data_IF_975228987268
#
_entry.id   IF_975228987268
#
_cell.length_a   1.000
_cell.length_b   1.000
_cell.length_c   1.000
_cell.angle_alpha   90.00
_cell.angle_beta   90.00
_cell.angle_gamma   90.00
#
_symmetry.space_group_name_H-M   'P 1'
#
loop_
_entity.id
_entity.type
_entity.pdbx_description
1 polymer ?
#
# COMPACT_ATOMS: atom_id res chain seq x y z
N UNK A 1 -5.57 25.56 13.23
CA UNK A 1 -4.13 24.77 13.16
C UNK A 1 -4.58 23.58 11.82
N UNK A 2 -3.92 23.51 10.83
CA UNK A 2 -3.36 23.17 9.54
C UNK A 2 -3.26 21.46 9.93
N UNK A 3 -3.31 20.40 9.27
CA UNK A 3 -2.31 19.40 9.74
C UNK A 3 -1.07 19.22 8.52
N UNK A 4 -0.68 18.83 8.97
CA UNK A 4 0.80 18.48 8.50
C UNK A 4 0.88 17.37 6.83
N UNK A 5 1.10 18.16 6.35
CA UNK A 5 0.83 16.89 5.09
C UNK A 5 1.63 15.78 5.01
N UNK A 6 3.27 15.97 5.54
CA UNK A 6 3.95 14.51 6.20
C UNK A 6 3.24 14.03 7.05
N UNK A 7 2.81 14.19 8.00
CA UNK A 7 2.02 13.86 8.81
C UNK A 7 0.64 12.81 8.47
N UNK A 8 0.08 13.45 7.54
CA UNK A 8 -0.95 12.73 6.88
C UNK A 8 -0.97 11.90 6.12
N UNK A 9 0.79 11.38 5.52
CA UNK A 9 1.01 10.62 4.17
C UNK A 9 2.30 9.57 4.68
N UNK A 10 3.02 10.07 5.29
CA UNK A 10 4.52 9.21 5.21
C UNK A 10 4.74 8.24 6.53
N UNK A 11 4.19 8.50 7.41
CA UNK A 11 3.83 7.58 9.15
C UNK A 11 2.84 6.78 8.76
N UNK A 12 2.08 7.57 7.83
CA UNK A 12 0.29 7.03 7.80
C UNK A 12 0.84 5.27 6.96
N UNK A 13 1.47 5.88 5.79
CA UNK A 13 1.94 4.39 4.75
C UNK A 13 2.64 3.47 5.50
N UNK A 14 3.95 3.88 6.17
CA UNK A 14 5.13 2.84 7.19
C UNK A 14 4.26 2.39 8.23
N UNK A 15 3.11 2.82 8.93
CA UNK A 15 2.58 1.65 9.78
C UNK A 15 1.75 1.03 9.29
N UNK A 16 0.45 1.06 8.14
CA UNK A 16 0.22 -0.07 7.41
C UNK A 16 1.18 -0.48 6.39
N UNK A 17 1.67 -0.51 5.76
CA UNK A 17 2.79 -1.57 5.24
C UNK A 17 3.45 -2.10 6.19
N UNK A 18 3.91 -1.62 7.26
CA UNK A 18 4.62 -2.81 8.36
C UNK A 18 3.16 -4.04 8.82
N UNK A 19 1.99 -3.10 9.28
CA UNK A 19 1.05 -3.50 9.64
C UNK A 19 0.74 -5.03 8.38
N UNK A 20 0.16 -4.49 7.08
CA UNK A 20 0.48 -5.99 5.99
C UNK A 20 1.29 -7.10 5.82
N UNK A 21 2.85 -6.25 6.54
CA UNK A 21 4.32 -7.26 6.47
C UNK A 21 3.28 -8.31 7.59
N UNK A 22 3.04 -8.04 8.43
CA UNK A 22 2.88 -8.92 9.74
C UNK A 22 1.71 -10.20 9.46
N UNK A 23 1.05 -9.24 8.81
CA UNK A 23 -0.18 -9.81 8.42
C UNK A 23 -0.30 -10.89 7.27
N UNK A 24 0.68 -10.69 6.36
CA UNK A 24 1.23 -11.73 5.02
C UNK A 24 2.59 -12.48 5.91
N UNK A 25 2.84 -12.25 6.97
CA UNK A 25 3.59 -13.33 8.16
C UNK A 25 2.85 -14.18 8.37
N UNK A 26 1.72 -13.94 8.88
CA UNK A 26 0.88 -14.93 9.30
C UNK A 26 0.39 -15.82 8.53
N UNK A 27 -0.10 -15.26 7.15
CA UNK A 27 -0.89 -16.12 6.30
C UNK A 27 0.24 -16.87 5.83
N UNK A 28 1.72 -16.80 5.58
CA UNK A 28 2.80 -17.58 5.22
C UNK A 28 2.93 -18.67 6.49
N UNK A 29 2.75 -18.71 7.34
CA UNK A 29 2.87 -19.13 8.36
C UNK A 29 1.75 -20.26 8.78
N UNK A 30 0.13 -19.63 8.27
CA UNK A 30 -1.18 -20.10 8.31
C UNK A 30 -1.07 -21.59 7.42
N UNK A 31 -0.25 -21.08 6.14
CA UNK A 31 -0.77 -22.10 4.70
C UNK A 31 0.66 -23.32 5.38
N UNK A 32 1.45 -23.00 5.77
CA UNK A 32 2.16 -23.76 6.55
C UNK A 32 2.06 -24.88 7.10
N UNK A 33 1.25 -24.29 8.49
CA UNK A 33 0.58 -24.93 9.39
C UNK A 33 -0.74 -25.98 9.01
N UNK A 34 -1.28 -25.46 8.12
CA UNK A 34 -2.33 -25.94 7.52
C UNK A 34 -2.47 -27.22 6.16
N UNK A 35 -0.68 -27.25 5.64
CA UNK A 35 -0.77 -27.77 4.61
C UNK A 35 -1.06 -27.31 3.22
N UNK A 36 -1.42 -25.99 3.04
CA UNK A 36 -2.35 -25.51 2.07
C UNK A 36 -0.53 -24.91 1.25
N UNK A 37 -0.92 -25.41 -0.09
CA UNK A 37 -0.06 -24.57 -1.14
C UNK A 37 -0.03 -23.01 -1.18
N UNK A 38 0.73 -22.16 -0.58
CA UNK A 38 1.35 -21.14 -0.54
C UNK A 38 0.34 -20.24 -1.97
N UNK A 39 0.38 -20.83 -2.85
CA UNK A 39 -0.52 -20.03 -4.28
C UNK A 39 -2.26 -20.12 -4.33
N UNK A 40 -3.05 -21.10 -2.87
CA UNK A 40 -3.91 -20.95 -3.10
C UNK A 40 -4.24 -19.81 -2.20
N UNK A 41 -3.67 -18.98 -1.69
CA UNK A 41 -3.74 -17.54 -0.59
C UNK A 41 -3.20 -16.37 -1.93
N UNK A 42 -2.35 -16.89 -2.14
CA UNK A 42 -2.22 -15.81 -3.14
C UNK A 42 -2.65 -15.09 -4.44
N UNK A 43 -3.60 -16.46 -4.64
CA UNK A 43 -3.91 -16.20 -6.13
C UNK A 43 -5.76 -16.23 -5.84
N UNK A 44 -6.00 -16.39 -4.06
CA UNK A 44 -7.43 -15.84 -3.75
C UNK A 44 -8.03 -14.66 -4.06
N UNK A 45 -9.20 -14.31 -4.59
CA UNK A 45 -10.00 -12.95 -4.50
C UNK A 45 -11.30 -13.25 -3.79
N UNK A 46 -11.41 -11.90 -3.48
CA UNK A 46 -12.69 -11.96 -2.55
C UNK A 46 -14.08 -11.94 -3.98
N UNK A 47 -14.07 -11.65 -4.98
CA UNK A 47 -14.99 -11.58 -6.03
C UNK A 47 -14.21 -12.06 -7.35
N UNK A 48 -15.30 -12.81 -8.04
CA UNK A 48 -14.35 -13.01 -9.50
C UNK A 48 -13.77 -11.98 -10.72
N UNK A 49 -14.30 -10.92 -10.37
CA UNK A 49 -13.86 -9.67 -11.01
C UNK A 49 -12.62 -9.15 -10.25
N UNK A 50 -12.31 -9.31 -8.61
CA UNK A 50 -11.67 -8.63 -8.11
C UNK A 50 -10.08 -9.12 -8.05
N UNK A 51 -9.05 -7.93 -8.21
CA UNK A 51 -7.36 -8.54 -8.15
C UNK A 51 -6.94 -9.96 -6.37
N UNK A 52 -6.51 -10.50 -7.12
CA UNK A 52 -5.78 -11.43 -6.26
C UNK A 52 -5.08 -11.08 -5.33
N UNK A 53 -4.68 -11.75 -3.90
CA UNK A 53 -3.99 -11.27 -3.21
C UNK A 53 -2.55 -10.25 -3.45
N UNK A 54 -1.88 -11.10 -4.06
CA UNK A 54 -0.72 -10.44 -4.78
C UNK A 54 -0.93 -9.25 -5.16
N UNK A 55 -1.40 -8.98 -6.36
CA UNK A 55 -2.46 -7.93 -6.68
C UNK A 55 -2.46 -6.66 -5.75
N UNK A 56 -3.55 -6.77 -4.87
CA UNK A 56 -3.60 -5.97 -3.84
C UNK A 56 -2.62 -5.79 -3.06
N UNK A 57 -1.73 -6.58 -2.41
CA UNK A 57 -0.18 -5.94 -1.78
C UNK A 57 0.47 -5.07 -3.08
N UNK A 58 0.52 -5.63 -4.19
CA UNK A 58 1.42 -4.58 -5.06
C UNK A 58 0.78 -3.28 -4.91
N UNK A 59 -0.49 -3.06 -5.35
CA UNK A 59 -1.16 -2.16 -5.31
C UNK A 59 -1.27 -1.09 -4.04
N UNK A 60 -1.12 -2.03 -3.31
CA UNK A 60 -1.07 -0.78 -1.66
C UNK A 60 0.27 -0.17 -1.79
N UNK A 61 0.93 -0.68 -2.35
CA UNK A 61 2.67 -0.46 -2.16
C UNK A 61 3.32 0.44 -3.43
N UNK A 62 2.25 0.59 -4.32
CA UNK A 62 2.49 1.68 -5.74
C UNK A 62 1.67 3.06 -4.71
N UNK A 63 0.54 2.76 -3.89
CA UNK A 63 -0.50 4.02 -3.60
C UNK A 63 0.98 4.79 -2.55
N UNK A 64 1.61 3.30 -1.24
CA UNK A 64 2.20 4.09 -0.83
C UNK A 64 3.25 4.96 -1.38
N UNK A 65 4.33 4.65 -2.11
CA UNK A 65 5.31 4.94 -3.01
C UNK A 65 4.91 5.65 -3.59
N UNK A 66 4.16 6.17 -4.84
CA UNK A 66 3.58 6.65 -5.78
C UNK A 66 3.24 8.02 -5.23
N UNK A 67 2.49 8.10 -4.07
CA UNK A 67 1.70 9.26 -3.21
C UNK A 67 2.79 9.94 -2.35
N UNK A 68 3.73 9.34 -1.89
CA UNK A 68 4.78 9.76 -1.09
C UNK A 68 5.97 10.61 -2.33
N UNK A 69 6.43 9.63 -3.03
CA UNK A 69 7.06 10.61 -4.05
C UNK A 69 6.82 11.66 -5.42
N UNK A 70 4.84 11.56 -5.41
CA UNK A 70 5.26 12.84 -6.04
C UNK A 70 4.66 14.17 -5.14
N UNK A 71 3.97 14.16 -3.70
CA UNK A 71 4.31 14.92 -2.72
C UNK A 71 5.28 15.83 -3.19
N UNK A 72 6.57 14.93 -2.62
CA UNK A 72 7.87 15.61 -2.81
C UNK A 72 8.57 15.71 -4.06
N UNK A 73 7.70 15.98 -5.16
CA UNK A 73 8.18 15.98 -6.31
C UNK A 73 9.36 15.57 -6.94
N UNK A 74 9.51 14.52 -6.19
CA UNK A 74 10.97 13.37 -6.91
C UNK A 74 9.85 12.46 -8.11
N UNK A 75 10.57 11.93 -8.41
CA UNK A 75 10.85 10.56 -9.77
C UNK A 75 10.03 9.32 -8.84
N UNK A 76 8.91 8.94 -9.19
CA UNK A 76 8.44 7.57 -9.03
C UNK A 76 9.54 6.67 -8.94
N UNK A 77 10.04 5.65 -8.23
CA UNK A 77 10.79 4.83 -8.47
C UNK A 77 10.00 3.40 -9.32
N UNK A 78 10.51 3.04 -10.25
CA UNK A 78 9.66 1.89 -10.98
C UNK A 78 10.53 0.83 -10.76
N UNK A 79 8.71 -0.59 -10.46
CA UNK A 79 9.39 -1.73 -10.56
C UNK A 79 8.59 -2.69 -11.02
N UNK A 80 8.72 -3.75 -11.72
CA UNK A 80 8.56 -4.57 -12.99
C UNK A 80 7.36 -5.63 -12.48
N UNK A 81 6.55 -5.52 -10.70
CA UNK A 81 5.87 -5.96 -10.50
C UNK A 81 5.57 -7.58 -10.65
N UNK A 82 6.83 -8.17 -10.37
CA UNK A 82 7.15 -9.65 -11.04
C UNK A 82 6.83 -10.22 -9.57
N UNK A 83 6.10 -9.98 -8.47
CA UNK A 83 6.34 -10.89 -7.34
C UNK A 83 5.49 -12.15 -7.37
N UNK A 84 5.50 -13.44 -7.15
CA UNK A 84 4.93 -14.32 -7.01
C UNK A 84 4.74 -15.24 -5.86
N UNK A 85 5.83 -14.79 -5.01
CA UNK A 85 5.91 -15.43 -3.60
C UNK A 85 5.45 -14.50 -2.35
N UNK A 86 5.12 -15.28 -1.02
CA UNK A 86 5.38 -14.65 0.10
C UNK A 86 6.50 -13.60 0.62
N UNK A 87 7.67 -14.22 -0.06
CA UNK A 87 8.78 -13.28 0.05
C UNK A 87 8.99 -12.53 -0.97
N UNK A 88 8.41 -12.49 -1.58
CA UNK A 88 8.70 -11.21 -2.98
C UNK A 88 7.61 -10.43 -2.82
N UNK A 89 6.52 -10.72 -1.87
CA UNK A 89 5.61 -10.02 -1.35
C UNK A 89 6.51 -8.42 -0.40
N UNK A 90 6.95 -9.59 0.51
CA UNK A 90 8.09 -9.27 1.96
C UNK A 90 8.92 -7.99 1.61
N UNK A 91 9.76 -8.41 0.26
CA UNK A 91 10.88 -8.07 -0.21
C UNK A 91 10.63 -6.51 -0.92
N UNK A 92 8.88 -6.65 -1.39
CA UNK A 92 8.73 -5.57 -2.37
C UNK A 92 8.13 -4.47 -0.93
N UNK A 93 7.22 -5.22 -0.13
CA UNK A 93 7.25 -4.11 1.19
C UNK A 93 8.30 -3.28 2.06
N UNK A 94 9.27 -4.10 2.19
CA UNK A 94 10.49 -3.67 2.77
C UNK A 94 11.59 -2.78 1.83
N UNK A 95 11.83 -2.92 0.40
CA UNK A 95 11.48 -1.69 -0.63
C UNK A 95 11.24 -0.50 -0.50
N UNK A 96 10.00 -0.65 -0.51
CA UNK A 96 9.33 0.67 -0.38
C UNK A 96 9.10 0.93 1.02
N UNK A 97 8.73 0.71 2.10
CA UNK A 97 9.62 1.34 3.07
C UNK A 97 10.58 2.08 3.37
N UNK A 98 12.02 1.41 2.93
CA UNK A 98 13.24 1.85 2.65
C UNK A 98 13.04 3.33 2.09
N UNK A 99 12.56 3.13 0.71
CA UNK A 99 12.13 4.26 -0.01
C UNK A 99 11.53 5.41 0.54
N UNK A 100 10.44 4.91 1.40
CA UNK A 100 9.73 6.29 2.11
C UNK A 100 10.29 6.94 3.45
N UNK A 101 11.11 6.00 3.87
CA UNK A 101 12.22 6.48 4.69
C UNK A 101 13.30 7.39 4.54
N UNK A 102 13.41 7.60 3.53
CA UNK A 102 14.25 9.10 2.61
C UNK A 102 13.31 10.23 2.66
N UNK A 103 12.43 10.32 2.79
CA UNK A 103 11.81 11.25 2.72
C UNK A 103 11.48 11.91 3.61
N UNK A 104 11.64 13.37 4.11
CA UNK A 104 11.62 14.13 4.92
C UNK A 104 10.66 15.27 5.13
N UNK A 105 10.22 15.73 6.12
CA UNK A 105 8.77 16.18 5.99
C UNK A 105 9.29 17.55 5.62
N UNK A 106 10.17 18.38 5.07
CA UNK A 106 10.79 19.72 4.29
C UNK A 106 10.42 19.19 3.16
N UNK A 107 10.27 17.91 2.52
CA UNK A 107 9.79 17.76 1.07
C UNK A 107 8.58 17.89 0.94
N UNK A 108 7.80 17.88 1.65
CA UNK A 108 6.60 17.38 1.70
C UNK A 108 5.33 18.48 2.18
N UNK A 109 5.89 19.00 3.14
CA UNK A 109 5.20 20.36 4.04
C UNK A 109 5.06 21.13 3.15
N UNK A 110 4.26 22.22 3.24
CA UNK A 110 3.80 23.52 2.14
C UNK A 110 3.62 23.22 0.72
N UNK A 111 3.49 21.66 0.41
CA UNK A 111 2.72 21.20 -1.01
C UNK A 111 1.59 21.34 -0.80
N UNK A 112 0.75 21.40 -0.11
CA UNK A 112 -0.97 20.86 -0.23
C UNK A 112 -1.40 21.94 -1.46
N UNK A 113 -0.88 22.39 -2.21
CA UNK A 113 -1.08 23.81 -3.59
C UNK A 113 -0.59 22.97 -4.37
N UNK A 114 0.48 22.36 -4.91
CA UNK A 114 1.16 21.43 -6.02
C UNK A 114 0.50 20.90 -7.06
N UNK A 115 0.37 21.31 -7.98
CA UNK A 115 -0.04 20.60 -9.15
C UNK A 115 -0.08 18.80 -9.48
N UNK A 116 -0.61 17.71 -8.88
CA UNK A 116 -0.59 16.47 -9.52
C UNK A 116 -1.43 15.66 -10.34
N UNK A 117 -0.83 15.51 -11.82
CA UNK A 117 -1.44 14.79 -12.35
C UNK A 117 -1.78 13.45 -12.93
N UNK A 118 -2.31 12.56 -12.43
CA UNK A 118 -2.32 10.92 -12.77
C UNK A 118 -2.97 10.96 -14.00
N UNK A 119 -2.05 9.74 -14.81
CA UNK A 119 -2.11 9.39 -16.17
C UNK A 119 -2.51 10.52 -17.41
N UNK A 120 -1.40 11.34 -17.21
CA UNK A 120 -1.49 12.40 -18.44
C UNK A 120 -1.42 12.13 -19.65
N UNK A 121 -2.13 12.33 -20.27
CA UNK A 121 -2.16 12.40 -21.96
C UNK A 121 -3.12 11.18 -22.01
N UNK A 122 -3.67 10.59 -20.96
CA UNK A 122 -5.24 9.67 -21.08
C UNK A 122 -6.37 10.06 -20.98
N UNK A 123 -7.40 9.04 -21.44
CA UNK A 123 -8.72 9.79 -20.90
C UNK A 123 -8.76 9.68 -19.34
N UNK A 124 -8.04 8.63 -18.88
CA UNK A 124 -8.51 8.94 -17.42
C UNK A 124 -7.83 10.07 -16.51
N UNK A 125 -7.06 10.64 -17.26
CA UNK A 125 -6.39 11.86 -16.51
C UNK A 125 -7.38 12.43 -15.31
N UNK A 126 -6.38 12.61 -14.39
CA UNK A 126 -7.18 13.69 -13.38
C UNK A 126 -5.94 14.47 -12.57
N UNK A 127 -6.56 15.74 -12.51
CA UNK A 127 -5.98 16.78 -11.52
C UNK A 127 -6.33 16.93 -9.97
N UNK A 128 -4.96 17.22 -9.13
CA UNK A 128 -5.29 17.68 -8.28
C UNK A 128 -4.16 19.03 -7.59
N UNK A 129 -4.53 19.08 -6.49
CA UNK A 129 -3.84 19.80 -5.56
C UNK A 129 -3.50 18.47 -5.03
N UNK A 130 -1.71 18.90 -4.02
CA UNK A 130 -1.00 18.13 -3.40
C UNK A 130 -2.19 17.40 -2.06
N UNK A 131 -2.64 18.33 -1.41
CA UNK A 131 -3.39 18.22 -0.58
C UNK A 131 -4.67 17.24 -0.91
N UNK A 132 -5.46 17.46 -1.88
CA UNK A 132 -6.68 16.73 -2.43
C UNK A 132 -5.93 15.28 -2.95
N UNK A 133 -5.43 14.98 -3.55
CA UNK A 133 -4.24 13.82 -4.29
C UNK A 133 -4.11 13.08 -3.15
N UNK A 134 -3.73 13.51 -1.63
CA UNK A 134 -3.44 12.64 -0.99
C UNK A 134 -4.80 12.41 -0.29
N UNK A 135 -5.32 12.91 0.24
CA UNK A 135 -7.04 12.67 1.24
C UNK A 135 -7.93 12.04 0.11
N UNK A 136 -7.94 12.41 -0.94
CA UNK A 136 -9.40 12.00 -1.51
C UNK A 136 -9.17 10.93 -2.56
N UNK A 137 -7.76 10.66 -2.57
CA UNK A 137 -7.09 10.16 -3.47
C UNK A 137 -6.43 9.35 -3.52
N UNK A 138 -4.98 9.25 -2.92
CA UNK A 138 -3.98 8.49 -2.72
C UNK A 138 -3.95 7.60 -1.14
N UNK A 139 -4.41 7.95 0.18
CA UNK A 139 -5.22 7.74 0.86
C UNK A 139 -6.54 6.45 0.67
N UNK A 140 -7.82 7.00 0.44
CA UNK A 140 -9.13 6.12 0.44
C UNK A 140 -8.46 4.58 -0.63
N UNK A 141 -7.59 4.93 -1.74
CA UNK A 141 -7.38 3.72 -2.58
C UNK A 141 -6.03 3.05 -1.91
N UNK A 142 -5.26 3.60 -1.20
CA UNK A 142 -4.06 2.19 -0.27
C UNK A 142 -4.90 1.70 0.82
N UNK A 143 -5.92 2.45 1.71
CA UNK A 143 -6.77 1.31 2.40
C UNK A 143 -7.26 0.75 2.36
N UNK A 144 -7.94 1.23 1.16
CA UNK A 144 -8.98 -0.08 0.20
C UNK A 144 -8.14 -1.23 -0.22
N UNK A 145 -7.01 -0.90 -0.49
CA UNK A 145 -6.52 -2.54 -1.21
C UNK A 145 -5.60 -3.06 0.19
N UNK A 146 -5.07 -2.61 1.06
CA UNK A 146 -4.47 -2.96 2.41
C UNK A 146 -5.73 -3.84 3.41
N UNK A 147 -6.74 -3.02 3.30
CA UNK A 147 -8.11 -3.95 4.07
C UNK A 147 -8.55 -4.92 2.92
N UNK A 148 -8.44 -4.75 1.90
CA UNK A 148 -8.76 -5.56 0.59
C UNK A 148 -7.91 -7.14 1.14
N UNK A 149 -6.78 -6.52 1.16
CA UNK A 149 -5.89 -7.64 1.29
C UNK A 149 -5.68 -8.43 2.69
N UNK A 150 -6.23 -7.44 3.92
CA UNK A 150 -6.50 -8.16 5.32
C UNK A 150 -7.66 -9.34 5.49
N UNK A 151 -9.21 -8.54 4.54
CA UNK A 151 -10.44 -9.30 4.95
C UNK A 151 -10.22 -10.33 3.59
N UNK A 152 -9.47 -10.50 2.95
CA UNK A 152 -9.45 -11.83 1.32
C UNK A 152 -8.62 -12.71 2.47
N UNK A 153 -7.54 -12.73 3.14
CA UNK A 153 -6.80 -13.13 4.48
C UNK A 153 -7.63 -14.25 5.47
N UNK A 154 -8.66 -12.92 5.85
CA UNK A 154 -9.60 -13.31 7.34
C UNK A 154 -10.55 -14.54 6.69
N UNK A 155 -11.64 -14.21 5.40
CA UNK A 155 -11.92 -14.80 4.78
C UNK A 155 -11.28 -16.41 4.01
N UNK A 156 -10.21 -16.20 3.69
CA UNK A 156 -9.84 -17.69 3.64
C UNK A 156 -8.94 -18.57 4.95
N UNK A 157 -9.42 -18.27 6.31
CA UNK A 157 -9.59 -18.84 7.29
C UNK A 157 -8.04 -18.50 8.10
N UNK A 158 -7.68 -17.54 7.40
CA UNK A 158 -5.95 -16.51 8.52
C UNK A 158 -6.45 -16.23 9.65
N UNK A 159 -6.28 -16.51 10.57
CA UNK A 159 -6.48 -15.65 12.42
C UNK A 159 -6.07 -14.23 12.70
N UNK A 160 -6.36 -13.70 11.54
CA UNK A 160 -5.71 -12.28 11.46
C UNK A 160 -7.21 -11.40 12.26
N UNK A 161 -6.72 -10.14 13.15
CA UNK A 161 -7.99 -9.49 13.65
C UNK A 161 -6.89 -7.94 13.60
N UNK A 162 -8.05 -6.89 14.01
CA UNK A 162 -7.73 -5.73 13.68
C UNK A 162 -6.50 -5.22 14.40
N UNK A 163 -6.43 -5.64 15.84
CA UNK A 163 -5.03 -5.64 16.02
C UNK A 163 -3.64 -5.46 14.88
N UNK A 164 -4.25 -6.78 14.39
CA UNK A 164 -2.70 -6.92 13.08
C UNK A 164 -3.29 -5.93 11.99
N UNK A 165 -4.37 -5.12 11.58
CA UNK A 165 -4.71 -4.16 10.79
C UNK A 165 -3.65 -3.13 11.01
N UNK A 166 -4.25 -3.27 12.49
CA UNK A 166 -3.77 -1.39 13.11
C UNK A 166 -2.55 -1.87 13.15
N UNK A 167 -1.22 -2.75 13.23
CA UNK A 167 -0.16 -2.85 13.46
C UNK A 167 0.29 -1.80 14.94
N UNK A 168 1.69 -1.45 14.83
CA UNK A 168 2.32 -0.72 15.93
C UNK A 168 2.12 0.91 15.33
N UNK A 169 1.58 2.12 16.51
CA UNK A 169 1.66 3.39 16.21
C UNK A 169 1.95 3.96 16.90
#
# INVERSE_FOLDING_TARGET
MTISLYAASVPVFKQMLNALSDVLNKAEAHATAKNIEPNALLQARLFPDMFPLVRQVQIAVDFAKGVSARLAEIEVPKYDDNEVTFADLQALIAKVLAFIDTLKAEQIDGKEGIEIVTRPGTPKEKRFSGQTYLLTYGLPQFFFHVTTAYALLRHNGVEVGKRDYMGAF
#
